data_IF_905737625886
#
_entry.id   IF_905737625886
#
_cell.length_a   1.000
_cell.length_b   1.000
_cell.length_c   1.000
_cell.angle_alpha   90.00
_cell.angle_beta   90.00
_cell.angle_gamma   90.00
#
_symmetry.space_group_name_H-M   'P 1'
#
loop_
_entity.id
_entity.type
_entity.pdbx_description
1 polymer ?
#
# COMPACT_ATOMS: atom_id res chain seq x y z
N UNK A 1 0.91 -18.33 -7.96
CA UNK A 1 0.83 -17.33 -7.57
C UNK A 1 1.55 -16.51 -6.45
N UNK A 2 2.68 -16.11 -6.49
CA UNK A 2 3.41 -15.78 -5.38
C UNK A 2 3.44 -14.41 -4.62
N UNK A 3 3.06 -13.65 -3.86
CA UNK A 3 3.31 -12.24 -3.08
C UNK A 3 4.28 -12.06 -2.35
N UNK A 4 5.18 -11.34 -2.71
CA UNK A 4 6.08 -10.49 -1.54
C UNK A 4 5.68 -9.48 -1.15
N UNK A 5 5.54 -9.61 -0.10
CA UNK A 5 5.53 -8.59 1.55
C UNK A 5 6.64 -8.15 2.00
N UNK A 6 6.65 -7.01 1.90
CA UNK A 6 7.57 -5.97 2.32
C UNK A 6 7.82 -5.96 3.78
N UNK A 7 8.67 -6.73 4.61
CA UNK A 7 8.40 -6.99 5.91
C UNK A 7 10.12 -6.05 6.37
N UNK A 8 10.09 -5.03 6.34
CA UNK A 8 10.97 -4.14 6.79
C UNK A 8 11.05 -4.00 8.48
N UNK A 9 9.50 -3.56 8.61
CA UNK A 9 8.63 -3.02 9.74
C UNK A 9 7.01 -2.73 9.38
N UNK A 10 6.38 -3.00 10.49
CA UNK A 10 4.65 -2.88 10.04
C UNK A 10 3.92 -4.05 10.30
N UNK A 11 2.89 -3.97 9.63
CA UNK A 11 1.59 -5.03 9.87
C UNK A 11 1.74 -6.20 8.51
N UNK A 12 3.30 -6.73 8.46
CA UNK A 12 3.62 -7.46 7.43
C UNK A 12 2.72 -8.96 7.62
N UNK A 13 2.36 -9.28 8.80
CA UNK A 13 2.22 -11.07 9.29
C UNK A 13 0.49 -10.52 8.80
N UNK A 14 -0.13 -9.03 9.29
CA UNK A 14 -2.13 -9.36 9.18
C UNK A 14 -1.86 -9.67 7.80
N UNK A 15 -1.20 -9.03 6.35
CA UNK A 15 -1.14 -9.29 5.59
C UNK A 15 -1.16 -10.87 4.52
N UNK A 16 0.02 -11.25 5.75
CA UNK A 16 0.48 -12.78 5.41
C UNK A 16 -0.99 -13.59 5.78
N UNK A 17 -1.07 -13.75 6.79
CA UNK A 17 -2.25 -13.95 7.25
C UNK A 17 -3.74 -13.98 5.97
N UNK A 18 -4.10 -13.35 5.92
CA UNK A 18 -5.38 -12.71 4.74
C UNK A 18 -4.97 -13.36 3.71
N UNK A 19 -3.84 -13.11 2.76
CA UNK A 19 -3.10 -13.83 2.01
C UNK A 19 -3.37 -15.55 2.09
N UNK A 20 -2.94 -16.32 3.37
CA UNK A 20 -2.65 -17.68 3.72
C UNK A 20 -4.35 -17.96 3.22
N UNK A 21 -5.16 -17.13 3.85
CA UNK A 21 -6.84 -17.40 4.11
C UNK A 21 -7.66 -17.52 2.58
N UNK A 22 -6.93 -16.64 1.91
CA UNK A 22 -7.14 -16.55 0.24
C UNK A 22 -6.79 -18.01 -0.31
N UNK A 23 -5.55 -18.31 0.64
CA UNK A 23 -4.58 -19.77 -0.41
C UNK A 23 -3.83 -18.93 -1.55
N UNK A 24 -3.16 -18.24 -1.44
CA UNK A 24 -1.97 -17.10 -1.66
C UNK A 24 -1.15 -17.45 -1.83
N UNK A 25 0.54 -17.94 -1.70
CA UNK A 25 1.63 -17.81 -1.63
C UNK A 25 2.09 -16.95 -1.07
N UNK A 26 2.95 -16.27 0.11
CA UNK A 26 3.75 -15.17 0.47
C UNK A 26 4.74 -15.67 0.84
N UNK A 27 5.46 -14.63 0.17
CA UNK A 27 7.05 -14.34 1.05
C UNK A 27 7.75 -13.20 1.54
N UNK A 28 8.21 -13.17 2.88
CA UNK A 28 8.37 -12.11 2.99
C UNK A 28 9.76 -11.29 2.84
N UNK A 29 9.73 -10.18 2.47
CA UNK A 29 11.44 -9.66 1.21
C UNK A 29 11.78 -8.63 2.58
N UNK A 30 12.63 -8.50 3.41
CA UNK A 30 13.47 -8.17 4.38
C UNK A 30 14.93 -7.54 3.87
N UNK A 31 15.05 -7.78 2.88
CA UNK A 31 16.70 -7.56 2.35
C UNK A 31 16.49 -7.35 0.55
N UNK A 32 17.45 -6.68 0.32
CA UNK A 32 18.04 -6.89 -1.12
C UNK A 32 18.11 -8.66 -1.91
N UNK A 33 18.18 -9.36 -0.99
CA UNK A 33 18.68 -10.45 -1.85
C UNK A 33 17.74 -11.37 -1.68
N UNK A 34 16.55 -11.48 -0.38
CA UNK A 34 15.30 -11.74 -0.73
C UNK A 34 14.52 -11.46 -1.83
N UNK A 35 14.82 -9.96 -1.91
CA UNK A 35 13.80 -9.60 -2.92
C UNK A 35 14.52 -10.13 -4.76
N UNK A 36 15.96 -9.89 -4.74
CA UNK A 36 16.41 -10.73 -6.06
C UNK A 36 16.47 -11.73 -6.13
N UNK A 37 16.37 -12.78 -5.17
CA UNK A 37 15.98 -14.45 -5.16
C UNK A 37 14.41 -14.58 -5.64
N UNK A 38 13.59 -13.90 -5.63
CA UNK A 38 11.89 -14.35 -5.88
C UNK A 38 11.48 -13.01 -6.76
N UNK A 39 12.68 -12.09 -7.72
CA UNK A 39 11.93 -11.05 -8.13
C UNK A 39 11.21 -11.48 -9.36
N UNK A 40 11.73 -12.79 -9.75
CA UNK A 40 11.56 -13.40 -11.20
C UNK A 40 9.66 -13.96 -11.17
N UNK A 41 9.50 -14.38 -9.82
CA UNK A 41 8.77 -15.34 -9.16
C UNK A 41 7.31 -14.54 -8.50
N UNK A 42 7.53 -13.16 -8.59
CA UNK A 42 6.83 -12.47 -7.79
C UNK A 42 5.60 -12.13 -8.95
N UNK A 43 4.51 -12.49 -8.67
CA UNK A 43 2.98 -12.28 -9.07
C UNK A 43 2.54 -10.50 -8.63
N UNK A 44 3.18 -10.03 -7.81
CA UNK A 44 2.79 -9.06 -6.91
C UNK A 44 3.69 -8.22 -5.43
N UNK A 45 3.77 -7.50 -5.01
CA UNK A 45 4.01 -6.96 -3.91
C UNK A 45 3.44 -6.03 -3.05
N UNK A 46 3.31 -6.50 -1.87
CA UNK A 46 2.40 -5.81 -0.71
C UNK A 46 3.21 -4.50 -0.10
N UNK A 47 3.16 -3.50 0.52
CA UNK A 47 3.57 -2.50 1.03
C UNK A 47 3.03 -2.39 2.53
N UNK A 48 3.34 -2.94 3.19
CA UNK A 48 1.94 -3.00 4.46
C UNK A 48 2.28 -1.39 5.38
N UNK A 49 1.31 -1.35 6.39
CA UNK A 49 0.83 0.09 7.19
C UNK A 49 2.16 -0.28 8.17
N UNK A 50 2.69 0.89 8.15
CA UNK A 50 3.96 1.24 9.52
C UNK A 50 4.01 2.61 9.68
N UNK A 51 5.43 2.80 10.04
CA UNK A 51 6.10 3.90 9.99
C UNK A 51 7.14 4.64 8.60
N UNK A 52 5.95 5.49 8.11
CA UNK A 52 6.70 5.74 6.41
C UNK A 52 8.35 5.97 6.58
N UNK A 53 8.85 6.72 7.42
CA UNK A 53 9.78 7.35 7.56
C UNK A 53 11.03 6.37 8.03
N UNK A 54 10.76 5.44 8.45
CA UNK A 54 11.54 4.90 8.64
C UNK A 54 11.79 3.24 7.82
N UNK A 55 10.80 3.17 7.49
CA UNK A 55 10.49 2.15 6.33
C UNK A 55 11.57 2.75 4.64
N UNK A 56 11.03 3.98 4.86
CA UNK A 56 11.94 4.35 3.76
C UNK A 56 13.73 4.56 3.75
N UNK A 57 13.70 5.08 4.98
CA UNK A 57 15.41 5.23 5.40
C UNK A 57 15.76 3.68 5.00
N UNK A 58 15.02 2.32 5.51
CA UNK A 58 15.61 0.98 5.72
C UNK A 58 15.25 0.73 4.26
N UNK A 59 14.73 0.94 3.50
CA UNK A 59 14.64 0.49 1.88
C UNK A 59 15.71 1.18 1.55
N UNK A 60 16.41 2.52 1.95
CA UNK A 60 17.50 3.36 1.02
C UNK A 60 18.66 2.46 1.74
N UNK A 61 18.96 2.17 3.00
CA UNK A 61 19.90 1.69 4.10
C UNK A 61 20.24 0.06 3.22
N UNK A 62 19.06 -0.81 3.26
CA UNK A 62 18.95 -1.92 2.64
C UNK A 62 19.39 -1.95 1.12
N UNK A 63 19.61 -0.97 -0.06
CA UNK A 63 19.66 -0.78 -1.17
C UNK A 63 18.58 -1.30 -2.02
N UNK A 64 17.67 -1.40 -1.12
CA UNK A 64 16.19 -2.12 -1.59
C UNK A 64 15.55 -0.59 -2.51
N UNK A 65 15.88 0.14 -2.94
CA UNK A 65 14.55 1.09 -2.87
C UNK A 65 14.09 1.68 -4.78
N UNK A 66 15.73 1.39 -5.11
CA UNK A 66 15.69 1.13 -6.52
C UNK A 66 15.31 0.08 -7.24
N UNK A 67 15.89 -1.11 -6.66
CA UNK A 67 15.28 -2.41 -7.74
C UNK A 67 13.78 -2.64 -7.38
N UNK A 68 12.72 -2.16 -5.98
CA UNK A 68 11.66 -2.54 -6.18
C UNK A 68 11.00 -1.20 -6.55
N UNK A 69 10.95 0.42 -6.76
CA UNK A 69 10.53 1.33 -8.09
C UNK A 69 10.80 0.87 -9.18
N UNK A 70 12.06 0.11 -9.71
CA UNK A 70 12.06 -0.25 -11.12
C UNK A 70 11.05 -1.68 -11.69
N UNK A 71 10.81 -2.39 -10.14
CA UNK A 71 10.19 -3.39 -10.34
C UNK A 71 8.72 -2.68 -10.69
N UNK A 72 8.26 -2.23 -9.90
CA UNK A 72 7.10 -1.37 -9.83
C UNK A 72 6.83 -0.68 -11.55
N UNK A 73 7.65 -0.24 -11.80
CA UNK A 73 7.66 0.66 -12.84
C UNK A 73 7.27 -0.36 -14.21
N UNK A 74 8.22 -1.76 -14.03
CA UNK A 74 8.32 -2.21 -15.29
C UNK A 74 6.50 -3.00 -15.19
N UNK A 75 5.79 -3.00 -14.07
CA UNK A 75 4.88 -3.47 -14.21
C UNK A 75 4.41 -4.72 -13.45
N UNK A 76 5.03 -4.71 -12.53
CA UNK A 76 4.62 -5.61 -10.95
C UNK A 76 3.65 -4.97 -9.90
N UNK A 77 2.51 -5.38 -10.20
CA UNK A 77 1.43 -4.83 -9.61
C UNK A 77 1.99 -4.59 -7.66
N UNK A 78 1.24 -4.00 -7.44
CA UNK A 78 1.73 -3.35 -5.65
C UNK A 78 0.45 -3.08 -5.05
N UNK A 79 0.24 -3.38 -3.95
CA UNK A 79 -0.65 -3.14 -3.21
C UNK A 79 0.05 -1.88 -1.93
N UNK A 80 -0.31 -0.82 -1.22
CA UNK A 80 0.32 -0.36 -0.59
C UNK A 80 -1.09 0.33 0.45
N UNK A 81 -0.95 -0.68 1.38
CA UNK A 81 -1.92 0.31 2.95
C UNK A 81 -0.85 1.54 3.73
N UNK A 82 -1.88 2.43 3.78
CA UNK A 82 -1.52 3.40 5.09
C UNK A 82 -0.11 4.29 4.86
N UNK A 83 0.96 3.39 5.29
CA UNK A 83 2.79 3.77 5.02
C UNK A 83 2.68 3.05 3.94
N UNK A 84 2.12 2.53 3.15
CA UNK A 84 2.79 2.26 2.08
C UNK A 84 1.79 2.81 1.10
N UNK A 85 1.01 3.03 1.28
CA UNK A 85 0.47 4.40 0.32
C UNK A 85 1.48 5.62 0.03
N UNK A 86 2.18 5.60 1.66
CA UNK A 86 2.94 7.19 1.41
C UNK A 86 4.44 6.64 0.89
N UNK A 87 4.53 4.91 0.53
CA UNK A 87 5.94 5.20 0.47
C UNK A 87 5.63 5.43 -1.11
N UNK A 88 4.87 5.05 -2.19
CA UNK A 88 4.37 4.75 -3.52
C UNK A 88 3.72 6.37 -3.97
N UNK A 89 3.62 7.03 -2.90
CA UNK A 89 3.48 8.52 -3.65
C UNK A 89 4.37 9.37 -4.19
N UNK A 90 3.99 10.26 -5.24
CA UNK A 90 5.16 11.26 -5.74
C UNK A 90 5.24 12.14 -5.20
N UNK A 91 4.70 12.37 -3.60
CA UNK A 91 4.77 13.47 -3.06
C UNK A 91 4.37 13.74 -1.74
N UNK A 92 4.54 14.01 -0.89
CA UNK A 92 4.10 13.88 0.79
C UNK A 92 4.07 15.46 1.04
N UNK A 93 2.86 16.31 1.26
CA UNK A 93 2.79 17.43 1.95
C UNK A 93 3.93 17.93 2.80
N UNK A 94 4.08 18.83 2.71
CA UNK A 94 5.23 19.48 3.64
C UNK A 94 6.77 18.36 4.12
N UNK A 95 7.21 17.91 3.04
CA UNK A 95 8.56 16.93 3.38
C UNK A 95 9.19 17.29 1.66
N UNK A 96 10.09 17.33 2.37
CA UNK A 96 11.45 17.71 1.15
C UNK A 96 11.19 16.41 0.08
N UNK A 97 11.49 15.21 0.61
CA UNK A 97 11.61 13.81 0.05
C UNK A 97 10.80 12.84 -0.11
N UNK A 98 11.00 12.36 -0.95
CA UNK A 98 9.73 11.01 -1.54
C UNK A 98 10.40 9.73 -1.21
N UNK A 99 9.71 8.58 -1.21
CA UNK A 99 10.14 7.21 -1.10
C UNK A 99 10.40 6.87 -2.71
N UNK A 100 9.25 5.79 -2.56
CA UNK A 100 9.44 5.21 -4.40
C UNK A 100 9.14 6.08 -5.33
N UNK A 101 7.89 6.84 -4.70
CA UNK A 101 7.76 8.08 -5.69
C UNK A 101 6.79 7.49 -7.60
N UNK A 102 6.41 6.43 -7.17
CA UNK A 102 6.05 5.84 -8.53
C UNK A 102 4.55 6.06 -9.14
N UNK A 103 3.47 6.38 -7.71
CA UNK A 103 2.16 6.92 -8.18
C UNK A 103 1.54 8.50 -8.28
N UNK A 104 1.40 8.55 -9.08
CA UNK A 104 0.97 10.10 -9.34
C UNK A 104 -0.35 11.12 -8.35
N UNK A 105 0.18 11.00 -7.38
CA UNK A 105 -0.61 11.18 -6.14
C UNK A 105 0.14 12.37 -4.98
N UNK A 106 -0.34 12.94 -4.19
CA UNK A 106 0.28 13.92 -3.44
C UNK A 106 -0.48 13.48 -2.08
N UNK A 107 0.36 13.28 -1.04
CA UNK A 107 -0.30 12.73 0.18
C UNK A 107 -0.24 13.36 1.40
N UNK A 108 -1.46 13.63 2.49
CA UNK A 108 -0.72 14.61 3.83
C UNK A 108 -0.96 13.63 4.63
N UNK A 109 0.22 13.12 5.24
CA UNK A 109 0.66 12.40 6.61
C UNK A 109 -0.74 12.82 7.49
N UNK A 110 -0.87 12.06 8.45
CA UNK A 110 -1.52 12.12 9.79
C UNK A 110 -2.51 13.48 9.97
N UNK A 111 -3.61 13.64 8.62
CA UNK A 111 -4.12 14.29 7.77
C UNK A 111 -5.76 14.45 9.24
N UNK A 112 -5.56 13.32 10.18
CA UNK A 112 -7.10 13.37 10.82
C UNK A 112 -7.07 14.06 12.67
N UNK A 113 -6.20 14.06 12.47
CA UNK A 113 -5.32 15.01 13.78
C UNK A 113 -4.84 14.25 15.03
N UNK A 114 -4.63 14.60 16.48
CA UNK A 114 -4.55 14.13 17.46
C UNK A 114 -5.76 13.18 18.11
N UNK A 115 -6.58 14.11 17.82
CA UNK A 115 -8.29 13.22 18.57
C UNK A 115 -9.07 12.45 17.38
N UNK A 116 -8.90 12.40 16.28
CA UNK A 116 -9.49 11.32 15.79
C UNK A 116 -8.85 10.47 14.39
N UNK A 117 -7.46 10.36 15.19
CA UNK A 117 -6.48 9.47 14.03
C UNK A 117 -6.66 8.12 14.43
N UNK A 118 -7.64 7.63 15.01
CA UNK A 118 -8.13 5.94 14.12
C UNK A 118 -9.58 5.87 14.75
N UNK A 119 -10.22 5.43 13.13
CA UNK A 119 -11.63 5.20 13.49
C UNK A 119 -11.84 4.45 12.65
N UNK A 120 -13.45 3.51 12.80
CA UNK A 120 -13.92 2.46 11.89
C UNK A 120 -14.67 3.13 11.48
N UNK A 121 -15.29 2.89 9.91
CA UNK A 121 -16.38 3.28 8.86
C UNK A 121 -16.73 2.17 8.26
N UNK A 122 -17.65 2.03 7.46
CA UNK A 122 -18.16 1.12 6.11
C UNK A 122 -18.20 2.85 5.06
N UNK A 123 -17.47 2.46 3.59
CA UNK A 123 -18.11 2.89 2.89
C UNK A 123 -17.78 1.70 1.50
N UNK A 124 -18.32 2.97 0.32
CA UNK A 124 -18.00 2.10 -1.00
C UNK A 124 -16.81 2.17 -1.55
N UNK A 125 -16.65 1.13 -1.98
CA UNK A 125 -14.91 1.37 -2.36
C UNK A 125 -15.38 0.34 -4.61
N UNK A 126 -14.92 1.40 -5.21
CA UNK A 126 -15.46 1.21 -6.23
C UNK A 126 -14.73 -0.29 -7.34
N UNK A 127 -15.49 -1.04 -7.62
CA UNK A 127 -15.32 -2.38 -7.79
C UNK A 127 -14.99 -3.85 -7.02
N UNK A 128 -15.17 -3.18 -5.80
CA UNK A 128 -15.45 -3.67 -4.61
C UNK A 128 -16.87 -4.12 -4.11
N UNK A 129 -17.24 -3.01 -3.77
CA UNK A 129 -18.40 -2.37 -2.97
C UNK A 129 -18.22 -1.53 -1.81
N UNK A 130 -19.60 -2.13 -0.99
CA UNK A 130 -19.06 -1.32 0.71
C UNK A 130 -18.37 -1.96 1.03
N UNK A 131 -17.58 -1.60 2.13
CA UNK A 131 -16.49 -2.40 2.96
C UNK A 131 -16.13 -1.69 4.33
N UNK A 132 -16.12 -2.83 5.29
CA UNK A 132 -15.33 -2.49 6.10
C UNK A 132 -13.79 -1.26 6.01
N UNK A 133 -13.42 -0.18 6.81
CA UNK A 133 -12.70 0.56 6.69
C UNK A 133 -11.38 0.72 8.04
N UNK A 134 -10.98 0.11 8.60
CA UNK A 134 -10.17 0.76 9.67
C UNK A 134 -8.74 2.14 9.38
N UNK A 135 -8.92 3.38 9.74
CA UNK A 135 -8.07 3.70 10.09
C UNK A 135 -7.20 4.46 11.66
N UNK A 136 -6.02 4.17 11.13
CA UNK A 136 -5.01 4.35 12.46
C UNK A 136 -4.14 4.98 12.15
N UNK A 137 -4.51 6.53 12.29
CA UNK A 137 -3.75 8.01 11.99
C UNK A 137 -2.94 7.98 10.35
N UNK A 138 -3.80 7.06 9.52
CA UNK A 138 -4.39 6.98 8.24
C UNK A 138 -3.46 8.65 7.55
N UNK A 139 -2.93 8.73 6.48
CA UNK A 139 -2.76 9.76 5.40
C UNK A 139 -3.98 9.55 4.99
N UNK A 140 -4.24 11.30 3.76
CA UNK A 140 -5.43 11.04 3.07
C UNK A 140 -4.49 11.41 1.51
N UNK A 141 -5.24 11.22 0.60
CA UNK A 141 -4.60 12.07 -0.69
C UNK A 141 -5.37 12.90 -1.06
N UNK A 142 -4.35 13.94 -1.11
CA UNK A 142 -4.98 15.73 -1.34
C UNK A 142 -4.91 15.87 -3.02
N UNK A 143 -4.15 15.31 -3.69
CA UNK A 143 -4.17 15.07 -5.06
C UNK A 143 -3.92 13.75 -5.63
N UNK A 144 -4.68 13.80 -6.69
CA UNK A 144 -4.87 12.58 -8.20
C UNK A 144 -3.94 13.49 -9.24
N UNK A 145 -3.38 12.81 -10.04
CA UNK A 145 -2.86 13.10 -11.51
C UNK A 145 -3.99 12.34 -12.12
N UNK A 146 -4.01 12.68 -13.30
CA UNK A 146 -5.27 12.54 -14.58
C UNK A 146 -4.99 10.70 -14.73
N UNK A 147 -4.39 10.01 -14.65
CA UNK A 147 -4.51 8.44 -15.07
C UNK A 147 -4.78 7.91 -13.66
N UNK A 148 -5.19 8.63 -12.28
CA UNK A 148 -5.09 7.83 -11.30
C UNK A 148 -6.78 8.06 -10.94
N UNK A 149 -7.55 6.58 -10.52
CA UNK A 149 -8.88 6.13 -10.25
C UNK A 149 -9.33 6.16 -9.19
N UNK A 150 -9.68 7.49 -8.64
CA UNK A 150 -10.29 7.42 -7.16
C UNK A 150 -11.46 6.01 -7.03
N UNK A 151 -11.06 5.03 -5.82
CA UNK A 151 -11.91 4.26 -5.45
C UNK A 151 -12.34 4.20 -4.07
N UNK A 152 -12.47 5.01 -3.47
CA UNK A 152 -13.16 5.77 -2.64
C UNK A 152 -12.94 7.05 -1.93
N UNK A 153 -13.96 7.58 -1.03
CA UNK A 153 -14.17 8.71 -0.30
C UNK A 153 -14.94 8.75 0.84
N UNK A 154 -14.07 9.00 2.01
CA UNK A 154 -14.92 8.79 3.51
C UNK A 154 -14.60 10.61 3.91
N UNK A 155 -15.63 11.11 4.29
CA UNK A 155 -15.75 12.57 5.07
C UNK A 155 -14.87 13.69 4.07
N UNK A 156 -15.33 13.46 2.39
CA UNK A 156 -14.71 14.22 1.43
C UNK A 156 -13.35 14.14 1.31
N UNK A 157 -12.53 12.85 1.63
CA UNK A 157 -11.15 12.60 1.69
C UNK A 157 -10.87 11.81 0.96
N UNK A 158 -9.94 11.79 0.07
CA UNK A 158 -9.70 10.37 -1.13
C UNK A 158 -8.76 9.35 -0.05
N UNK A 159 -9.25 8.33 0.39
CA UNK A 159 -8.82 7.13 0.96
C UNK A 159 -8.52 5.94 0.20
N UNK A 160 -8.73 6.02 -1.15
CA UNK A 160 -8.30 4.92 -1.41
C UNK A 160 -7.82 4.95 -3.51
N UNK A 161 -7.38 4.48 -4.24
CA UNK A 161 -6.88 5.31 -5.53
C UNK A 161 -6.16 3.91 -6.15
N UNK A 162 -6.12 4.04 -7.59
CA UNK A 162 -5.46 3.07 -8.50
C UNK A 162 -5.14 3.88 -9.54
N UNK A 163 -3.68 3.34 -9.79
CA UNK A 163 -2.84 4.11 -11.09
C UNK A 163 -2.11 2.94 -12.14
N UNK A 164 -3.13 2.39 -13.25
CA UNK A 164 -2.81 0.85 -13.70
C UNK A 164 -2.30 0.04 -12.94
N UNK A 165 -0.91 -0.79 -12.84
CA UNK A 165 -0.85 -1.78 -11.51
C UNK A 165 -0.46 -1.51 -10.31
N UNK A 166 -0.94 -0.27 -9.88
CA UNK A 166 -0.91 0.58 -8.03
C UNK A 166 -2.13 0.69 -7.89
N UNK A 167 -2.19 -0.06 -6.40
CA UNK A 167 -3.46 0.12 -5.95
C UNK A 167 -3.09 0.65 -4.53
N UNK A 168 -3.68 1.24 -3.65
CA UNK A 168 -3.49 2.35 -2.37
C UNK A 168 -5.01 2.39 -1.57
N UNK A 169 -4.46 2.22 -0.24
CA UNK A 169 -5.27 2.49 0.94
C UNK A 169 -4.94 3.33 1.68
N UNK A 170 -5.32 4.53 2.75
CA UNK A 170 -5.11 5.27 3.71
C UNK A 170 -5.32 3.92 4.72
N UNK A 171 -6.36 3.27 4.73
CA UNK A 171 -6.97 2.16 5.75
C UNK A 171 -6.74 1.17 5.81
N UNK A 172 -6.49 -0.12 6.96
CA UNK A 172 -5.79 -1.30 6.78
C UNK A 172 -7.12 -2.34 6.96
N UNK A 173 -6.93 -2.79 5.40
CA UNK A 173 -8.00 -3.50 4.95
C UNK A 173 -7.78 -5.14 5.71
N UNK A 174 -6.29 -5.41 5.73
CA UNK A 174 -5.56 -6.45 6.70
C UNK A 174 -6.20 -6.79 8.33
N UNK A 175 -6.45 -5.84 8.83
CA UNK A 175 -7.51 -5.23 9.87
C UNK A 175 -9.06 -5.73 10.62
N UNK A 176 -9.24 -6.48 9.20
CA UNK A 176 -10.52 -6.48 9.40
C UNK A 176 -10.97 -8.02 8.67
N UNK A 177 -12.37 -9.00 8.58
CA UNK A 177 -12.54 -10.10 7.92
C UNK A 177 -13.31 -10.58 6.99
N UNK A 178 -12.98 -8.70 6.04
CA UNK A 178 -13.64 -8.53 4.71
C UNK A 178 -12.04 -8.98 3.97
N UNK A 179 -11.55 -9.89 3.50
CA UNK A 179 -10.71 -10.05 2.14
C UNK A 179 -11.21 -9.35 0.80
N UNK A 180 -12.27 -8.78 0.32
CA UNK A 180 -12.90 -8.53 -1.05
C UNK A 180 -11.74 -7.77 -1.73
N UNK A 181 -11.15 -6.74 -0.81
CA UNK A 181 -9.96 -5.78 -1.43
C UNK A 181 -8.67 -6.39 -1.48
N UNK A 182 -7.89 -7.71 -0.75
CA UNK A 182 -7.13 -8.35 -1.02
C UNK A 182 -7.44 -9.09 -2.19
N UNK A 183 -8.40 -9.33 -2.73
CA UNK A 183 -9.30 -10.77 -3.60
C UNK A 183 -9.09 -9.84 -5.00
N UNK A 184 -9.38 -7.89 -4.44
CA UNK A 184 -9.50 -7.72 -5.59
C UNK A 184 -7.78 -6.72 -6.65
N UNK A 185 -7.08 -6.57 -5.30
CA UNK A 185 -5.36 -6.83 -5.52
C UNK A 185 -4.87 -8.08 -6.03
N UNK A 186 -5.00 -9.34 -5.62
CA UNK A 186 -4.89 -11.03 -6.66
C UNK A 186 -5.09 -10.60 -7.63
N UNK A 187 -6.38 -10.71 -7.89
CA UNK A 187 -7.17 -10.18 -9.80
C UNK A 187 -6.27 -9.32 -10.39
N UNK A 188 -5.72 -7.95 -9.81
CA UNK A 188 -4.16 -7.14 -10.67
C UNK A 188 -2.92 -8.04 -11.12
N UNK A 189 -3.18 -9.15 -10.03
CA UNK A 189 -1.56 -9.44 -10.39
C UNK A 189 -1.97 -10.91 -11.33
N UNK A 190 -2.87 -11.03 -12.08
CA UNK A 190 -3.22 -12.20 -13.04
C UNK A 190 -2.71 -12.56 -14.38
#
# INVERSE_FOLDING_TARGET
>A
MKIGILALQGAFVEHEKVLAELGVESIELRNLEDFQQHQSDLSGLILPGGESTAMGKLLRDQNMLLPLREAILNGLPVFGTCAGLILLARQIASQEESHLATMDIVVERNAYGRQLGSFYTEAECKGVGKIPMTFIRGPIISEVGKGVDILAVVNHQIVAAQEKNMLVTSFHPELTNDFRLHQYFINMCK
#
